data_IF_708326750762
#
_entry.id   IF_708326750762
#
_cell.length_a   1.000
_cell.length_b   1.000
_cell.length_c   1.000
_cell.angle_alpha   90.00
_cell.angle_beta   90.00
_cell.angle_gamma   90.00
#
_symmetry.space_group_name_H-M   'P 1'
#
loop_
_entity.id
_entity.type
_entity.pdbx_description
1 polymer ?
#
# COMPACT_ATOMS: atom_id res chain seq x y z
N UNK A 1 -52.38 -10.48 45.08
CA UNK A 1 -51.75 -11.42 44.04
C UNK A 1 -50.90 -10.67 43.77
N UNK A 2 -49.73 -12.03 44.87
CA UNK A 2 -49.22 -13.27 44.84
C UNK A 2 -48.20 -13.11 43.67
N UNK A 3 -46.92 -13.27 43.74
CA UNK A 3 -46.05 -13.63 43.09
C UNK A 3 -45.82 -15.44 42.57
N UNK A 4 -45.39 -15.63 41.24
CA UNK A 4 -45.07 -16.73 40.97
C UNK A 4 -43.92 -16.67 39.67
N UNK A 5 -42.51 -16.77 39.72
CA UNK A 5 -41.73 -17.49 39.20
C UNK A 5 -41.58 -18.38 38.54
N UNK A 6 -41.49 -18.49 37.19
CA UNK A 6 -41.45 -19.88 36.21
C UNK A 6 -39.79 -19.01 35.22
N UNK A 7 -38.86 -19.81 35.06
CA UNK A 7 -37.52 -19.94 35.00
C UNK A 7 -37.97 -20.57 33.58
N UNK A 8 -37.35 -19.76 32.05
CA UNK A 8 -37.39 -20.63 30.72
C UNK A 8 -35.80 -20.13 30.34
N UNK A 9 -35.11 -21.29 30.72
CA UNK A 9 -33.86 -21.11 29.71
C UNK A 9 -33.59 -20.35 28.41
N UNK A 10 -32.95 -19.93 28.41
CA UNK A 10 -31.76 -19.24 27.59
C UNK A 10 -31.11 -20.77 26.97
N UNK A 11 -31.38 -20.85 25.27
CA UNK A 11 -30.33 -21.77 24.76
C UNK A 11 -29.31 -20.74 24.26
N UNK A 12 -28.89 -21.06 24.30
CA UNK A 12 -27.17 -20.60 23.17
C UNK A 12 -27.51 -21.70 22.10
N UNK A 13 -27.51 -21.13 21.24
CA UNK A 13 -27.44 -22.06 19.98
C UNK A 13 -26.47 -21.07 19.25
N UNK A 14 -25.97 -21.68 19.02
CA UNK A 14 -24.78 -21.58 17.87
C UNK A 14 -25.37 -21.39 17.15
N UNK A 15 -25.33 -20.38 16.56
CA UNK A 15 -25.70 -20.60 14.43
C UNK A 15 -24.65 -20.21 13.98
N UNK A 16 -23.61 -21.39 13.54
CA UNK A 16 -22.97 -21.70 13.13
C UNK A 16 -22.82 -20.31 11.70
N UNK A 17 -22.13 -19.23 12.13
CA UNK A 17 -22.01 -18.55 10.43
C UNK A 17 -21.00 -19.70 9.61
N UNK A 18 -22.07 -19.56 8.32
CA UNK A 18 -21.19 -20.10 7.37
C UNK A 18 -20.19 -19.82 6.94
N UNK A 19 -18.86 -20.43 6.97
CA UNK A 19 -17.35 -20.05 6.58
C UNK A 19 -17.32 -19.50 5.23
N UNK A 20 -17.31 -18.14 4.90
CA UNK A 20 -17.08 -17.62 3.60
C UNK A 20 -16.23 -18.01 3.12
N UNK A 21 -15.39 -19.03 2.80
CA UNK A 21 -14.21 -20.18 2.13
C UNK A 21 -15.60 -20.63 1.04
N UNK A 22 -15.71 -19.87 0.21
CA UNK A 22 -15.94 -20.62 -1.19
C UNK A 22 -16.81 -19.59 -2.21
N UNK A 23 -16.03 -18.48 -2.58
CA UNK A 23 -16.03 -17.85 -3.51
C UNK A 23 -14.95 -18.41 -4.75
N UNK A 24 -15.40 -18.23 -6.59
CA UNK A 24 -14.00 -19.15 -6.63
C UNK A 24 -12.85 -18.16 -6.92
N UNK A 25 -11.95 -18.61 -5.82
CA UNK A 25 -10.87 -17.54 -5.72
C UNK A 25 -10.01 -17.70 -6.65
N UNK A 26 -9.49 -16.83 -7.40
CA UNK A 26 -8.25 -16.40 -7.89
C UNK A 26 -7.13 -16.71 -7.12
N UNK A 27 -6.49 -17.68 -7.08
CA UNK A 27 -5.40 -18.13 -6.47
C UNK A 27 -4.58 -17.08 -6.03
N UNK A 28 -3.58 -16.82 -4.65
CA UNK A 28 -3.35 -15.56 -4.27
C UNK A 28 -1.90 -15.35 -5.09
N UNK A 29 -1.45 -16.77 -5.65
CA UNK A 29 -0.25 -16.40 -6.45
C UNK A 29 -0.78 -16.26 -7.92
N UNK A 30 -1.98 -16.06 -8.27
CA UNK A 30 -2.46 -15.44 -9.43
C UNK A 30 -2.36 -14.40 -9.45
N UNK A 31 -2.95 -13.78 -8.32
CA UNK A 31 -3.23 -11.87 -7.79
C UNK A 31 -1.79 -11.41 -7.63
N UNK A 32 -1.04 -11.83 -7.42
CA UNK A 32 0.71 -11.94 -7.01
C UNK A 32 1.15 -11.80 -8.45
N UNK A 33 0.92 -13.16 -9.20
CA UNK A 33 1.62 -12.50 -10.34
C UNK A 33 0.86 -11.70 -11.35
N UNK A 34 -0.31 -11.27 -11.38
CA UNK A 34 -0.97 -10.59 -11.97
C UNK A 34 -0.67 -9.04 -11.59
N UNK A 35 -0.47 -9.02 -10.00
CA UNK A 35 0.71 -7.63 -9.87
C UNK A 35 1.26 -7.46 -10.23
N UNK A 36 2.92 -8.28 -10.35
CA UNK A 36 3.83 -8.08 -10.73
C UNK A 36 3.90 -7.84 -12.47
N UNK A 37 2.83 -8.84 -13.56
CA UNK A 37 2.51 -8.38 -14.64
C UNK A 37 2.66 -6.95 -15.07
N UNK A 38 1.59 -6.07 -14.22
CA UNK A 38 0.80 -5.02 -14.33
C UNK A 38 2.17 -4.09 -13.65
N UNK A 39 3.27 -4.41 -12.91
CA UNK A 39 4.51 -3.54 -12.55
C UNK A 39 5.35 -3.86 -13.64
N UNK A 40 5.62 -4.82 -14.06
CA UNK A 40 6.56 -5.06 -15.37
C UNK A 40 5.95 -3.96 -16.42
N UNK A 41 4.49 -4.12 -17.12
CA UNK A 41 4.21 -3.30 -17.68
C UNK A 41 4.22 -1.93 -17.64
N UNK A 42 4.04 -1.04 -16.51
CA UNK A 42 4.26 -0.11 -16.08
C UNK A 42 5.67 0.37 -16.13
N UNK A 43 6.75 -0.50 -15.75
CA UNK A 43 7.78 -0.43 -15.77
C UNK A 43 8.06 -0.03 -17.21
N UNK A 44 7.94 -1.17 -18.38
CA UNK A 44 7.67 -1.15 -20.00
C UNK A 44 7.56 0.50 -20.25
N UNK A 45 6.49 1.07 -20.19
CA UNK A 45 5.45 1.82 -20.10
C UNK A 45 6.13 3.10 -19.75
N UNK A 46 6.71 3.21 -18.84
CA UNK A 46 7.14 4.52 -18.20
C UNK A 46 9.16 4.62 -18.71
N UNK A 47 9.94 3.55 -19.19
CA UNK A 47 10.75 3.52 -19.90
C UNK A 47 10.80 4.17 -21.38
N UNK A 48 9.78 3.90 -21.70
CA UNK A 48 9.31 4.46 -23.25
C UNK A 48 9.01 6.06 -23.12
N UNK A 49 8.74 6.77 -21.60
CA UNK A 49 7.87 8.16 -21.50
C UNK A 49 6.81 7.87 -21.33
N UNK A 50 5.99 6.83 -21.64
CA UNK A 50 4.46 6.85 -21.84
C UNK A 50 3.95 6.91 -20.17
N UNK A 51 4.30 8.17 -19.23
CA UNK A 51 3.64 8.32 -17.72
C UNK A 51 2.63 7.88 -17.46
N UNK A 52 1.76 8.18 -18.36
CA UNK A 52 0.02 7.66 -18.68
C UNK A 52 -0.36 6.67 -18.56
N UNK A 53 -0.14 5.15 -19.25
CA UNK A 53 0.06 4.48 -19.27
C UNK A 53 0.58 3.52 -17.73
N UNK A 54 1.62 3.96 -17.51
CA UNK A 54 2.45 3.62 -16.78
C UNK A 54 1.51 3.55 -15.56
N UNK A 55 0.84 4.89 -15.22
CA UNK A 55 0.20 5.21 -14.09
C UNK A 55 -1.29 3.80 -14.27
N UNK A 56 -1.61 3.82 -15.34
CA UNK A 56 -3.20 3.13 -15.07
C UNK A 56 -2.36 1.29 -15.20
N UNK A 57 -1.48 1.39 -15.46
CA UNK A 57 -0.61 -0.43 -15.22
C UNK A 57 -0.23 -0.24 -13.55
N UNK A 58 0.35 0.86 -13.34
CA UNK A 58 0.45 0.78 -11.80
C UNK A 58 -0.90 0.27 -11.15
N UNK A 59 -2.02 1.82 -11.52
CA UNK A 59 -3.50 1.31 -10.40
C UNK A 59 -4.01 0.09 -10.76
N UNK A 60 -3.81 -0.72 -11.93
CA UNK A 60 -4.62 -2.11 -11.80
C UNK A 60 -3.48 -2.92 -11.04
N UNK A 61 -2.35 -3.30 -10.82
CA UNK A 61 -1.72 -3.88 -9.99
C UNK A 61 -2.15 -3.24 -8.40
N UNK A 62 -2.43 -2.14 -8.09
CA UNK A 62 -2.54 -1.56 -6.51
C UNK A 62 -4.28 -2.08 -6.37
N UNK A 63 -4.89 -2.58 -7.32
CA UNK A 63 -6.34 -2.49 -7.08
C UNK A 63 -6.66 -4.15 -7.14
N UNK A 64 -5.70 -5.13 -7.48
CA UNK A 64 -5.89 -6.38 -6.87
C UNK A 64 -5.62 -6.37 -5.12
N UNK A 65 -6.37 -7.70 -5.14
CA UNK A 65 -6.53 -7.70 -3.65
C UNK A 65 -5.02 -8.44 -3.08
N UNK A 66 -4.10 -8.49 -3.65
CA UNK A 66 -2.71 -9.20 -3.26
C UNK A 66 -2.82 -8.89 -1.66
N UNK A 67 -2.24 -9.91 -0.92
CA UNK A 67 -2.11 -9.56 0.53
C UNK A 67 -0.46 -9.44 0.62
N UNK A 68 -0.02 -9.08 -0.18
CA UNK A 68 1.65 -8.70 -0.38
C UNK A 68 2.01 -6.98 -0.06
N UNK A 69 2.20 -6.66 0.67
CA UNK A 69 2.23 -5.43 1.38
C UNK A 69 3.39 -4.76 0.62
N UNK A 70 4.62 -5.45 0.72
CA UNK A 70 5.91 -5.21 -0.05
C UNK A 70 5.63 -4.77 -1.53
N UNK A 71 4.90 -5.95 -2.50
CA UNK A 71 4.56 -5.68 -3.29
C UNK A 71 3.72 -3.78 -3.82
N UNK A 72 3.04 -3.98 -3.09
CA UNK A 72 1.81 -2.81 -3.21
C UNK A 72 2.49 -1.71 -2.70
N UNK A 73 3.41 -1.94 -1.91
CA UNK A 73 4.48 -0.85 -1.73
C UNK A 73 5.19 -0.51 -2.80
N UNK A 74 5.82 -1.22 -3.29
CA UNK A 74 6.40 -0.77 -4.73
C UNK A 74 5.92 0.14 -5.85
N UNK A 75 4.92 -0.58 -5.87
CA UNK A 75 2.80 -0.31 -6.55
C UNK A 75 2.87 1.63 -6.86
N UNK A 76 2.66 1.39 -5.52
CA UNK A 76 2.64 2.50 -5.42
C UNK A 76 3.96 3.76 -5.18
N UNK A 77 4.81 3.39 -4.65
CA UNK A 77 6.29 4.08 -5.69
C UNK A 77 6.70 4.22 -6.70
N UNK A 78 6.30 2.89 -7.90
CA UNK A 78 5.98 3.42 -9.10
C UNK A 78 5.93 4.48 -9.39
N UNK A 79 4.39 4.21 -9.16
CA UNK A 79 2.96 5.37 -9.82
C UNK A 79 3.30 6.78 -9.03
N UNK A 80 3.62 7.16 -7.45
CA UNK A 80 4.71 8.13 -7.46
C UNK A 80 5.69 9.01 -8.34
N UNK A 81 6.29 7.62 -8.74
CA UNK A 81 7.48 8.84 -9.65
C UNK A 81 6.59 8.79 -11.24
N UNK A 82 5.84 8.29 -11.85
CA UNK A 82 5.17 8.34 -12.82
C UNK A 82 4.52 9.71 -12.79
N UNK A 83 3.45 10.15 -11.84
CA UNK A 83 3.12 11.48 -11.18
C UNK A 83 3.70 12.58 -11.12
N UNK A 84 4.80 12.34 -10.56
CA UNK A 84 6.43 13.07 -10.65
C UNK A 84 6.61 13.92 -11.99
N UNK A 85 7.06 12.65 -12.74
CA UNK A 85 7.49 13.23 -14.10
C UNK A 85 6.59 13.79 -14.97
N UNK A 86 5.32 13.90 -14.04
CA UNK A 86 4.10 14.67 -15.09
C UNK A 86 4.05 15.95 -14.33
N UNK A 87 4.55 16.57 -13.42
CA UNK A 87 4.65 17.28 -12.51
C UNK A 87 3.31 17.16 -11.25
N UNK A 88 2.70 15.93 -11.33
CA UNK A 88 1.63 15.99 -10.51
C UNK A 88 1.67 15.35 -8.85
N UNK A 89 3.00 15.91 -8.45
CA UNK A 89 3.50 16.12 -7.20
C UNK A 89 2.63 16.01 -6.10
N UNK A 90 1.04 16.24 -5.87
CA UNK A 90 0.27 15.88 -4.58
C UNK A 90 0.29 14.69 -4.70
N UNK A 91 -0.10 14.28 -6.12
CA UNK A 91 -0.37 12.51 -6.14
C UNK A 91 0.65 11.63 -6.03
N UNK A 92 2.44 12.13 -6.20
CA UNK A 92 3.08 11.79 -5.89
C UNK A 92 3.33 11.35 -4.27
N UNK A 93 3.29 12.59 -3.51
CA UNK A 93 3.57 12.38 -2.15
C UNK A 93 2.36 11.33 -1.62
N UNK A 94 1.10 11.72 -2.11
CA UNK A 94 -0.13 10.56 -1.63
C UNK A 94 0.54 8.97 -1.64
N UNK A 95 0.67 8.93 -2.90
CA UNK A 95 1.86 7.57 -3.78
C UNK A 95 2.53 7.23 -2.33
N UNK A 96 3.89 8.29 -2.07
CA UNK A 96 4.60 7.73 -1.67
C UNK A 96 3.89 7.91 0.33
N UNK A 97 2.90 8.47 0.72
CA UNK A 97 2.53 8.25 1.89
C UNK A 97 1.87 6.85 2.55
N UNK A 98 1.38 6.45 1.04
CA UNK A 98 0.68 5.05 1.05
C UNK A 98 1.73 4.10 0.96
N UNK A 99 2.80 4.07 0.49
CA UNK A 99 4.26 3.12 -0.04
C UNK A 99 4.47 2.96 1.77
N UNK A 100 4.95 3.99 2.47
CA UNK A 100 5.98 4.03 3.72
C UNK A 100 4.26 3.14 4.84
N UNK A 101 3.25 3.89 4.79
CA UNK A 101 2.20 3.10 4.96
C UNK A 101 2.18 1.41 5.54
N UNK A 102 2.38 0.93 3.98
CA UNK A 102 2.36 -0.48 4.04
C UNK A 102 3.90 -1.16 3.98
N UNK A 103 4.63 -0.12 4.09
CA UNK A 103 6.76 -0.46 4.51
C UNK A 103 7.10 0.89 5.12
N UNK A 104 6.79 0.87 6.15
CA UNK A 104 7.37 2.12 7.00
C UNK A 104 9.07 2.13 6.31
N UNK A 105 9.95 1.49 6.15
CA UNK A 105 11.33 1.23 5.91
C UNK A 105 11.57 1.16 4.57
N UNK A 106 10.55 1.93 3.50
CA UNK A 106 11.02 1.59 2.27
C UNK A 106 11.88 2.75 1.84
N UNK A 107 13.06 3.25 1.88
CA UNK A 107 13.50 4.26 1.73
C UNK A 107 13.54 4.70 0.39
N UNK A 108 13.50 4.19 -0.84
CA UNK A 108 12.90 5.18 -2.03
C UNK A 108 11.66 5.80 -1.77
N UNK A 109 10.54 5.02 -1.21
CA UNK A 109 9.34 6.19 -0.91
C UNK A 109 9.52 7.28 0.21
N UNK A 110 10.09 7.29 0.86
CA UNK A 110 10.88 8.49 2.14
C UNK A 110 10.92 9.46 0.75
N UNK A 111 12.09 9.02 -0.12
CA UNK A 111 12.97 9.65 -0.91
C UNK A 111 11.93 10.70 -1.45
N UNK A 112 11.29 9.69 -2.40
CA UNK A 112 10.19 10.59 -3.24
C UNK A 112 9.14 11.19 -2.33
N UNK A 113 8.84 11.19 -1.14
CA UNK A 113 7.68 11.77 -0.19
C UNK A 113 8.29 13.36 0.04
N UNK A 114 9.80 12.93 -0.05
CA UNK A 114 10.44 14.12 0.81
C UNK A 114 10.84 15.69 -0.43
N UNK A 115 11.04 14.51 -1.65
CA UNK A 115 10.98 15.44 -2.94
C UNK A 115 9.56 15.93 -3.65
N UNK A 116 8.44 15.09 -3.11
CA UNK A 116 7.19 15.99 -3.82
C UNK A 116 7.29 16.89 -2.78
N UNK A 117 7.33 17.16 -1.81
CA UNK A 117 7.00 18.04 -0.21
C UNK A 117 7.94 19.39 -0.59
N UNK A 118 9.01 18.99 -1.26
CA UNK A 118 10.13 19.94 -1.89
C UNK A 118 9.59 21.10 -3.07
N UNK A 119 9.07 20.05 -4.11
CA UNK A 119 8.70 20.53 -5.35
C UNK A 119 7.40 21.28 -5.14
N UNK A 120 6.35 20.67 -4.18
CA UNK A 120 5.43 21.88 -3.67
C UNK A 120 5.54 22.82 -2.75
N UNK A 121 6.50 22.98 -2.37
CA UNK A 121 7.26 23.54 -1.16
C UNK A 121 6.74 23.73 0.12
N UNK A 122 6.32 22.61 0.39
CA UNK A 122 6.21 21.95 1.73
C UNK A 122 7.28 21.82 2.63
N UNK A 123 7.81 22.75 2.92
CA UNK A 123 9.76 22.62 3.14
C UNK A 123 9.46 21.48 5.00
N UNK A 124 8.51 22.44 5.86
CA UNK A 124 8.28 21.85 7.31
C UNK A 124 8.03 20.18 6.88
N UNK A 125 7.07 19.64 6.05
CA UNK A 125 6.92 18.42 5.81
C UNK A 125 8.61 17.31 5.32
N UNK A 126 9.08 18.31 4.16
CA UNK A 126 9.69 18.00 3.39
C UNK A 126 11.19 17.34 4.91
N UNK A 127 11.44 18.54 5.58
CA UNK A 127 12.45 18.02 6.89
C UNK A 127 11.69 16.70 7.54
N UNK A 128 10.35 16.77 8.03
CA UNK A 128 10.01 14.79 8.38
C UNK A 128 10.17 13.85 8.05
N UNK A 129 10.19 13.98 6.14
CA UNK A 129 10.66 12.73 5.59
C UNK A 129 11.76 12.41 5.50
N UNK A 130 13.28 13.27 5.91
CA UNK A 130 14.39 13.38 5.87
C UNK A 130 14.44 12.65 7.04
N UNK A 131 13.99 13.38 8.11
CA UNK A 131 14.04 12.48 9.60
C UNK A 131 13.84 11.13 9.57
N UNK A 132 12.44 10.43 8.86
CA UNK A 132 11.93 9.38 8.64
C UNK A 132 13.09 8.19 7.79
N UNK A 133 13.75 8.95 7.27
CA UNK A 133 15.30 8.38 6.17
C UNK A 133 15.84 8.22 6.81
N UNK A 134 16.72 9.08 8.04
CA UNK A 134 17.73 8.90 8.64
C UNK A 134 17.87 7.50 9.79
N UNK A 135 16.45 7.46 10.11
CA UNK A 135 16.00 6.73 11.53
C UNK A 135 16.05 5.48 10.62
N UNK A 136 15.68 5.06 9.12
CA UNK A 136 15.42 3.87 8.56
C UNK A 136 17.12 3.93 8.30
N UNK A 137 18.00 4.50 8.34
CA UNK A 137 19.66 4.34 7.40
C UNK A 137 20.28 4.03 8.89
N UNK A 138 19.94 4.37 10.06
CA UNK A 138 20.71 4.21 11.20
C UNK A 138 20.25 2.77 11.44
N UNK A 139 19.06 2.21 11.95
CA UNK A 139 18.65 1.11 12.58
C UNK A 139 19.00 0.02 11.46
N UNK A 140 19.33 0.05 10.36
CA UNK A 140 20.04 -0.85 9.47
C UNK A 140 21.02 -1.35 9.47
N UNK A 141 21.78 -0.15 9.76
CA UNK A 141 23.61 -0.49 10.86
C UNK A 141 24.11 -0.88 12.45
N UNK A 142 22.65 -1.06 12.89
CA UNK A 142 23.02 -1.67 14.38
C UNK A 142 22.81 -3.20 13.95
N UNK A 143 22.39 -3.92 13.19
CA UNK A 143 21.83 -5.43 13.16
C UNK A 143 23.21 -6.40 12.83
N UNK A 144 24.72 -5.38 12.70
CA UNK A 144 26.04 -5.94 11.68
C UNK A 144 27.24 -5.82 12.75
N UNK A 145 26.83 -6.70 14.14
CA UNK A 145 28.26 -7.15 15.05
C UNK A 145 28.02 -8.80 15.19
#
# INVERSE_FOLDING_TARGET
>A
MATERSSIKVPCENEDLPDKENAPGFDEDTLRATADVCRNEGNEAFKKGDFINAIYFYTEGIKLNCNEKVLKAKLYNNRAIAHSKLGNHQDSLRDAEAAIELNPTFLKAIVRGATACVELRRFEEAITWCDKGLAVSFEGNFFHF
#
